data_IF_705761438647
#
_entry.id   IF_705761438647
#
_cell.length_a   1.000
_cell.length_b   1.000
_cell.length_c   1.000
_cell.angle_alpha   90.00
_cell.angle_beta   90.00
_cell.angle_gamma   90.00
#
_symmetry.space_group_name_H-M   'P 1'
#
loop_
_entity.id
_entity.type
_entity.pdbx_description
1 polymer ?
#
# COMPACT_ATOMS: atom_id res chain seq x y z
N UNK A 1 11.29 -16.22 12.82
CA UNK A 1 11.41 -15.57 11.81
C UNK A 1 11.75 -17.28 11.61
N UNK A 2 11.93 -18.10 10.89
CA UNK A 2 12.40 -19.36 10.51
C UNK A 2 13.99 -19.39 10.54
N UNK A 3 14.09 -20.69 10.83
CA UNK A 3 15.78 -21.05 11.09
C UNK A 3 16.36 -21.49 9.98
N UNK A 4 15.77 -21.96 9.05
CA UNK A 4 15.87 -22.50 7.54
C UNK A 4 15.92 -21.29 6.96
N UNK A 5 17.02 -21.59 5.73
CA UNK A 5 17.77 -20.30 4.86
C UNK A 5 16.36 -20.95 3.92
N UNK A 6 16.20 -19.39 3.24
CA UNK A 6 14.72 -19.62 2.12
C UNK A 6 15.30 -20.30 0.96
N UNK A 7 16.86 -20.32 0.34
CA UNK A 7 17.37 -21.14 -0.59
C UNK A 7 18.01 -22.26 -0.27
N UNK A 8 17.91 -22.68 1.28
CA UNK A 8 17.70 -24.43 1.35
C UNK A 8 16.43 -24.75 1.43
N UNK A 9 15.29 -24.47 1.44
CA UNK A 9 14.24 -25.19 1.04
C UNK A 9 14.10 -26.05 -0.03
N UNK A 10 13.22 -27.23 -0.27
CA UNK A 10 13.26 -27.75 -1.52
C UNK A 10 11.96 -27.44 -2.55
N UNK A 11 12.55 -27.12 -3.59
CA UNK A 11 11.68 -26.15 -4.68
C UNK A 11 9.95 -26.91 -4.52
N UNK A 12 10.12 -28.49 -3.78
CA UNK A 12 8.92 -28.79 -4.14
C UNK A 12 8.10 -28.27 -2.67
N UNK A 13 8.65 -28.37 -1.79
CA UNK A 13 8.32 -27.78 -0.51
C UNK A 13 7.73 -26.16 -0.59
N UNK A 14 9.09 -25.38 -1.36
CA UNK A 14 8.80 -24.11 -1.20
C UNK A 14 7.72 -24.07 -2.13
N UNK A 15 7.24 -24.50 -3.14
CA UNK A 15 6.03 -24.61 -4.35
C UNK A 15 4.74 -24.72 -3.28
N UNK A 16 4.78 -25.49 -2.38
CA UNK A 16 3.76 -26.44 -1.73
C UNK A 16 3.50 -24.82 -0.59
N UNK A 17 4.31 -24.73 0.32
CA UNK A 17 4.26 -23.54 1.08
C UNK A 17 3.36 -22.43 0.30
N UNK A 18 3.63 -22.09 -0.64
CA UNK A 18 3.30 -20.82 -1.05
C UNK A 18 2.12 -20.90 -2.28
N UNK A 19 1.75 -21.91 -2.76
CA UNK A 19 0.35 -22.06 -3.08
C UNK A 19 -0.49 -22.30 -2.05
N UNK A 20 -0.05 -22.46 -0.82
CA UNK A 20 -1.06 -22.63 0.39
C UNK A 20 -1.72 -21.29 0.56
N UNK A 21 -0.15 -20.29 0.80
CA UNK A 21 -0.57 -18.84 1.36
C UNK A 21 -1.64 -18.13 0.03
N UNK A 22 -1.07 -18.48 -0.97
CA UNK A 22 -1.66 -17.95 -2.20
C UNK A 22 -3.38 -18.09 -2.20
N UNK A 23 -3.58 -19.28 -2.00
CA UNK A 23 -4.90 -19.75 -1.96
C UNK A 23 -5.89 -19.42 -0.60
N UNK A 24 -5.14 -18.80 0.24
CA UNK A 24 -6.17 -18.48 0.92
C UNK A 24 -6.17 -17.17 1.39
N UNK A 25 -5.07 -16.03 0.22
CA UNK A 25 -5.18 -14.79 0.37
C UNK A 25 -6.50 -14.69 -1.22
N UNK A 26 -6.81 -15.49 -1.80
CA UNK A 26 -7.33 -15.36 -3.04
C UNK A 26 -9.03 -15.43 -2.12
N UNK A 27 -9.33 -16.61 -0.83
CA UNK A 27 -10.62 -15.96 -0.31
C UNK A 27 -10.70 -14.53 0.90
N UNK A 28 -10.07 -13.80 0.70
CA UNK A 28 -9.82 -12.96 1.37
C UNK A 28 -10.92 -11.64 0.66
N UNK A 29 -12.18 -11.97 0.93
CA UNK A 29 -13.38 -10.86 0.28
C UNK A 29 -13.24 -9.64 0.94
N UNK A 30 -12.98 -9.49 1.86
CA UNK A 30 -13.27 -8.03 3.03
C UNK A 30 -12.01 -6.50 3.30
N UNK A 31 -11.84 -6.00 3.64
CA UNK A 31 -11.01 -5.34 4.11
C UNK A 31 -11.06 -5.76 5.64
N UNK A 32 -11.83 -5.87 6.74
CA UNK A 32 -11.73 -6.77 7.72
C UNK A 32 -10.91 -8.04 7.75
N UNK A 33 -11.52 -8.57 7.07
CA UNK A 33 -10.94 -10.13 6.59
C UNK A 33 -9.16 -9.74 6.27
N UNK A 34 -8.74 -9.14 5.27
CA UNK A 34 -7.41 -8.96 5.32
C UNK A 34 -7.01 -8.61 6.29
N UNK A 35 -7.27 -7.47 7.19
CA UNK A 35 -7.05 -6.43 8.73
C UNK A 35 -6.53 -7.85 9.44
N UNK A 36 -7.33 -8.59 9.39
CA UNK A 36 -7.60 -9.61 10.53
C UNK A 36 -6.21 -10.75 10.32
N UNK A 37 -6.23 -11.19 9.27
CA UNK A 37 -4.98 -12.08 8.61
C UNK A 37 -4.02 -11.45 8.60
N UNK A 38 -3.61 -10.16 7.94
CA UNK A 38 -2.18 -9.74 8.04
C UNK A 38 -2.16 -9.02 9.59
N UNK A 39 -2.61 -8.53 10.50
CA UNK A 39 -1.92 -8.36 11.58
C UNK A 39 -1.57 -10.08 12.74
N UNK A 40 -3.00 -11.07 12.19
CA UNK A 40 -2.70 -12.34 13.14
C UNK A 40 -1.52 -13.09 12.60
N UNK A 41 -0.75 -12.68 11.32
CA UNK A 41 -0.03 -13.68 10.58
C UNK A 41 1.39 -12.76 10.75
N UNK A 42 0.96 -11.33 10.57
CA UNK A 42 2.54 -10.83 10.72
C UNK A 42 2.92 -9.95 11.85
N UNK A 43 4.47 -9.73 12.10
CA UNK A 43 4.88 -9.12 13.20
C UNK A 43 4.22 -7.18 12.50
N UNK A 44 4.32 -6.67 13.59
CA UNK A 44 3.78 -5.21 12.77
C UNK A 44 5.02 -4.51 12.19
N UNK A 45 6.21 -4.62 12.28
CA UNK A 45 7.02 -4.74 11.54
C UNK A 45 7.34 -5.13 10.17
N UNK A 46 7.39 -5.91 9.94
CA UNK A 46 7.01 -6.84 8.95
C UNK A 46 5.35 -5.65 7.82
N UNK A 47 4.12 -5.80 8.94
CA UNK A 47 2.98 -4.64 7.90
C UNK A 47 3.29 -3.63 7.73
N UNK A 48 4.54 -2.85 8.69
CA UNK A 48 5.14 -1.59 7.75
C UNK A 48 5.68 -1.35 7.50
N UNK A 49 6.67 -2.83 7.03
CA UNK A 49 7.89 -2.71 5.82
C UNK A 49 7.22 -3.17 4.46
N UNK A 50 5.89 -3.95 4.66
CA UNK A 50 4.85 -4.33 3.21
C UNK A 50 3.96 -2.89 3.21
N UNK A 51 3.68 -1.96 3.59
CA UNK A 51 3.07 -0.88 3.75
C UNK A 51 3.82 0.23 2.88
N UNK A 52 5.68 0.44 3.43
CA UNK A 52 6.31 1.19 3.17
C UNK A 52 6.93 0.79 1.53
N UNK A 53 7.11 -0.05 1.56
CA UNK A 53 7.10 -0.81 -0.43
C UNK A 53 6.25 -0.42 -0.80
N UNK A 54 5.36 -0.50 -0.70
CA UNK A 54 3.64 -0.01 -1.50
C UNK A 54 3.82 1.41 -1.59
N UNK A 55 4.33 2.19 -0.40
CA UNK A 55 4.06 3.61 -0.44
C UNK A 55 5.59 4.27 -1.61
N UNK A 56 6.53 3.65 -1.49
CA UNK A 56 7.62 3.97 -2.49
C UNK A 56 7.36 3.45 -4.02
N UNK A 57 6.61 2.54 -3.93
CA UNK A 57 5.97 2.18 -5.45
C UNK A 57 5.14 2.92 -6.01
N UNK A 58 4.43 3.96 -5.35
CA UNK A 58 3.63 4.51 -5.78
C UNK A 58 4.01 5.70 -5.93
N UNK A 59 5.19 6.66 -5.16
CA UNK A 59 5.93 7.58 -5.26
C UNK A 59 6.76 7.18 -6.33
N UNK A 60 7.33 6.34 -6.96
CA UNK A 60 7.43 5.75 -8.48
C UNK A 60 6.97 6.29 -9.74
N UNK A 61 6.21 5.53 -9.38
CA UNK A 61 4.49 5.68 -10.40
C UNK A 61 4.56 7.26 -10.58
N UNK A 62 4.29 8.10 -9.47
CA UNK A 62 4.02 9.62 -9.43
C UNK A 62 5.01 10.18 -10.13
N UNK A 63 6.53 9.54 -10.34
CA UNK A 63 7.60 10.22 -10.81
C UNK A 63 8.31 11.02 -9.82
N UNK A 64 8.23 10.80 -8.05
CA UNK A 64 8.92 11.21 -7.67
C UNK A 64 10.59 11.28 -7.62
N UNK A 65 11.67 11.81 -7.18
CA UNK A 65 12.76 12.10 -7.26
C UNK A 65 13.33 11.00 -6.16
N UNK A 66 14.29 9.86 -6.12
CA UNK A 66 14.86 9.44 -4.80
C UNK A 66 15.14 9.50 -3.34
N UNK A 67 15.21 11.41 -3.59
CA UNK A 67 15.54 11.89 -2.41
C UNK A 67 13.98 12.52 -1.85
N UNK A 68 13.13 12.22 -2.54
CA UNK A 68 12.09 12.46 -1.42
C UNK A 68 11.45 11.47 -0.98
N UNK A 69 11.54 10.14 -2.05
CA UNK A 69 11.20 9.19 -1.91
C UNK A 69 12.01 8.60 -0.03
N UNK A 70 13.56 9.04 -0.36
CA UNK A 70 13.67 8.44 1.36
C UNK A 70 13.73 9.27 2.43
N UNK A 71 13.59 10.91 2.40
CA UNK A 71 12.91 11.26 3.33
C UNK A 71 11.90 11.20 3.79
N UNK A 72 10.56 11.25 3.00
CA UNK A 72 9.46 11.22 3.62
C UNK A 72 8.92 9.85 3.77
N UNK A 73 9.75 8.81 3.35
CA UNK A 73 9.60 7.41 3.76
C UNK A 73 10.69 6.47 4.65
N UNK A 74 11.61 7.15 5.13
CA UNK A 74 12.56 7.12 5.73
C UNK A 74 13.38 5.30 5.26
N UNK A 75 13.64 5.27 3.92
CA UNK A 75 14.19 4.21 3.80
C UNK A 75 15.42 4.97 2.61
N UNK A 76 16.32 3.74 2.69
CA UNK A 76 17.40 3.58 2.11
C UNK A 76 17.86 3.73 0.77
N UNK A 77 18.55 4.22 0.16
CA UNK A 77 18.25 4.77 -1.60
C UNK A 77 18.19 3.02 -1.92
N UNK A 78 19.05 1.84 -1.04
CA UNK A 78 18.61 0.53 -1.55
C UNK A 78 18.04 -0.07 -1.70
N UNK A 79 16.51 0.39 -0.75
CA UNK A 79 15.72 -0.07 -0.94
C UNK A 79 14.75 0.09 -1.72
N UNK A 80 14.87 1.82 -2.51
CA UNK A 80 14.24 2.52 -3.67
C UNK A 80 14.57 1.64 -4.73
N UNK A 81 15.80 1.44 -4.66
CA UNK A 81 16.27 1.02 -6.22
C UNK A 81 16.11 -0.80 -6.24
N UNK A 82 15.71 -1.49 -5.15
CA UNK A 82 15.30 -2.73 -5.26
C UNK A 82 13.56 -2.67 -5.51
N UNK A 83 12.84 -1.64 -5.30
CA UNK A 83 11.58 -1.60 -5.01
C UNK A 83 10.97 -1.19 -7.18
N UNK A 84 12.20 0.17 -7.38
CA UNK A 84 12.13 0.57 -8.93
C UNK A 84 12.09 -0.88 -9.55
N UNK A 85 13.35 -1.64 -9.59
CA UNK A 85 14.01 -2.65 -10.15
C UNK A 85 12.77 -3.52 -9.82
N UNK A 86 12.08 -4.16 -9.25
CA UNK A 86 11.03 -4.78 -8.92
C UNK A 86 10.19 -4.30 -10.18
N UNK A 87 9.94 -3.07 -9.94
CA UNK A 87 8.41 -2.67 -10.42
C UNK A 87 9.06 -3.14 -12.00
N UNK A 88 9.66 -2.09 -12.63
CA UNK A 88 10.13 -1.86 -13.67
C UNK A 88 10.90 -3.54 -14.84
N UNK A 89 10.78 -4.30 -13.67
CA UNK A 89 11.51 -5.41 -13.88
C UNK A 89 10.82 -6.36 -15.24
N UNK A 90 9.28 -6.59 -15.16
CA UNK A 90 8.76 -6.78 -16.05
C UNK A 90 7.21 -5.51 -16.27
N UNK A 91 7.28 -5.74 -18.09
CA UNK A 91 6.36 -4.88 -18.36
C UNK A 91 4.54 -5.09 -18.27
N UNK A 92 3.88 -6.17 -18.36
CA UNK A 92 3.13 -6.57 -17.91
C UNK A 92 2.46 -6.26 -16.54
N UNK A 93 3.38 -6.53 -15.67
CA UNK A 93 3.27 -6.59 -14.35
C UNK A 93 3.73 -5.08 -13.58
N UNK A 94 4.12 -4.00 -14.53
CA UNK A 94 4.11 -2.49 -14.28
C UNK A 94 3.01 -2.35 -14.70
N UNK A 95 2.31 -2.17 -15.66
CA UNK A 95 1.27 -1.90 -15.99
C UNK A 95 -0.03 -2.50 -15.49
N UNK A 96 -0.19 -3.81 -14.57
CA UNK A 96 -0.84 -4.13 -14.53
C UNK A 96 -0.90 -3.70 -12.33
N UNK A 97 0.42 -3.85 -11.84
CA UNK A 97 0.61 -3.10 -10.62
C UNK A 97 0.01 -1.36 -10.54
N UNK A 98 0.04 -0.80 -11.66
CA UNK A 98 -0.39 0.93 -12.16
C UNK A 98 -1.44 0.98 -11.92
N UNK A 99 -2.19 0.54 -12.61
CA UNK A 99 -3.93 0.24 -13.20
C UNK A 99 -4.31 0.01 -11.40
N UNK A 100 -3.99 -0.89 -11.33
CA UNK A 100 -4.90 -1.15 -9.68
C UNK A 100 -4.64 -0.44 -8.31
N UNK A 101 -3.15 0.75 -8.35
CA UNK A 101 -2.95 1.94 -7.46
C UNK A 101 -3.88 2.60 -8.16
N UNK A 102 -4.13 3.44 -9.10
CA UNK A 102 -4.87 3.86 -9.85
C UNK A 102 -6.04 4.02 -9.64
N UNK A 103 -6.96 2.38 -9.57
CA UNK A 103 -8.09 2.01 -9.26
C UNK A 103 -8.41 2.05 -7.97
N UNK A 104 -7.50 2.30 -6.98
CA UNK A 104 -7.25 2.41 -5.85
C UNK A 104 -7.64 4.01 -4.84
N UNK A 105 -7.39 4.78 -6.45
CA UNK A 105 -6.85 5.84 -5.47
C UNK A 105 -8.68 6.70 -5.97
N UNK A 106 -8.82 6.33 -7.35
CA UNK A 106 -10.33 6.54 -7.47
C UNK A 106 -11.33 6.51 -6.67
N UNK A 107 -11.29 4.97 -6.13
CA UNK A 107 -12.32 4.63 -5.02
C UNK A 107 -12.04 5.32 -4.03
N UNK A 108 -10.92 6.07 -3.27
CA UNK A 108 -10.74 6.95 -2.12
C UNK A 108 -11.66 8.26 -2.76
N UNK A 109 -11.35 8.99 -3.64
CA UNK A 109 -11.44 10.05 -4.26
C UNK A 109 -13.16 10.02 -4.11
N UNK A 110 -13.58 8.86 -4.89
CA UNK A 110 -15.71 8.84 -5.16
C UNK A 110 -16.11 8.97 -3.73
N UNK A 111 -15.16 8.22 -2.32
CA UNK A 111 -15.96 8.27 -1.06
C UNK A 111 -15.36 9.31 -0.72
N UNK A 112 -14.89 9.76 -0.68
CA UNK A 112 -14.10 11.45 -0.12
C UNK A 112 -15.47 12.63 -0.55
N UNK A 113 -15.20 12.57 -2.43
CA UNK A 113 -16.18 13.63 -2.70
C UNK A 113 -17.51 13.14 -2.53
N UNK A 114 -18.21 11.85 -1.76
CA UNK A 114 -19.50 11.63 -1.36
C UNK A 114 -20.18 12.17 -0.32
N UNK A 115 -18.54 12.53 1.11
CA UNK A 115 -18.63 13.01 2.25
C UNK A 115 -18.38 14.30 2.59
N UNK A 116 -18.18 14.84 0.80
CA UNK A 116 -18.11 17.04 0.80
C UNK A 116 -19.32 17.25 0.01
N UNK A 117 -19.86 16.26 -0.66
CA UNK A 117 -21.60 16.66 -1.14
C UNK A 117 -22.54 16.79 0.00
N UNK A 118 -22.44 17.56 0.98
CA UNK A 118 -23.51 19.11 1.09
C UNK A 118 -24.24 18.14 2.16
N UNK A 119 -23.88 18.74 3.49
CA UNK A 119 -25.39 18.88 4.71
C UNK A 119 -24.76 18.89 6.07
N UNK A 120 -24.51 20.20 6.29
CA UNK A 120 -24.65 20.49 7.37
C UNK A 120 -24.07 21.98 7.59
N UNK A 121 -22.89 22.39 6.95
CA UNK A 121 -21.74 23.54 7.07
C UNK A 121 -21.88 24.75 6.47
N UNK A 122 -22.29 24.74 5.80
CA UNK A 122 -22.83 25.79 4.44
C UNK A 122 -24.36 26.40 4.21
N UNK A 123 -25.10 25.96 5.76
CA UNK A 123 -26.64 26.77 5.53
C UNK A 123 -26.56 27.78 6.81
N UNK A 124 -25.54 28.36 6.92
CA UNK A 124 -25.76 29.46 8.07
C UNK A 124 -24.27 30.32 7.56
N UNK A 125 -24.41 31.55 7.78
CA UNK A 125 -23.83 32.72 7.75
C UNK A 125 -22.70 32.94 9.07
N UNK A 126 -22.72 32.09 9.92
CA UNK A 126 -22.16 32.40 10.84
C UNK A 126 -21.04 31.73 11.19
N UNK A 127 -20.63 30.60 10.04
CA UNK A 127 -19.42 29.88 9.96
C UNK A 127 -18.30 30.17 9.20
N UNK A 128 -18.41 31.55 9.06
CA UNK A 128 -16.81 32.58 8.90
C UNK A 128 -16.14 32.52 9.92
N UNK A 129 -16.55 32.74 11.23
CA UNK A 129 -16.09 33.11 12.21
C UNK A 129 -15.29 32.35 12.67
N UNK A 130 -15.52 30.47 12.59
CA UNK A 130 -14.94 29.33 13.12
C UNK A 130 -13.96 29.47 12.14
N UNK A 131 -13.61 29.96 10.66
CA UNK A 131 -12.70 29.67 10.18
C UNK A 131 -11.45 30.47 10.15
N UNK A 132 -11.55 31.34 11.15
CA UNK A 132 -10.17 32.35 11.11
C UNK A 132 -9.71 31.84 12.30
N UNK A 133 -10.12 31.20 13.20
CA UNK A 133 -9.84 30.75 14.63
C UNK A 133 -8.76 29.54 14.44
N UNK A 134 -9.04 28.70 13.39
CA UNK A 134 -8.23 27.41 13.42
C UNK A 134 -7.29 27.25 11.82
N UNK A 135 -6.67 28.32 11.76
CA UNK A 135 -6.12 28.30 10.66
C UNK A 135 -5.22 27.02 9.71
#
# INVERSE_FOLDING_TARGET
>A
MSKVKVYSIDKKEKQKIINDLFEIFVELKTKNEVFTFLLGLFTPSEVVMIARRIQVVKMIIDGACYDEIRIKLKVSNQTITKMEHWLRGDDEKTEFITRKINSSRKRKEKSVTRRTDGGMLDKYAHHRFLKDLLG
#
